data_IF_093737374456
#
_entry.id   IF_093737374456
#
_cell.length_a   1.000
_cell.length_b   1.000
_cell.length_c   1.000
_cell.angle_alpha   90.00
_cell.angle_beta   90.00
_cell.angle_gamma   90.00
#
_symmetry.space_group_name_H-M   'P 1'
#
loop_
_entity.id
_entity.type
_entity.pdbx_description
1 polymer ?
#
# COMPACT_ATOMS: atom_id res chain seq x y z
N UNK A 1 51.71 -22.16 -7.68
CA UNK A 1 51.15 -22.55 -8.29
C UNK A 1 49.79 -22.06 -8.74
N UNK A 2 49.49 -21.36 -9.91
CA UNK A 2 48.28 -21.27 -10.66
C UNK A 2 47.48 -21.89 -10.61
N UNK A 3 46.16 -21.03 -10.30
CA UNK A 3 44.91 -21.76 -9.99
C UNK A 3 44.28 -21.20 -11.66
N UNK A 4 43.91 -21.49 -12.81
CA UNK A 4 43.67 -21.62 -13.47
C UNK A 4 41.87 -21.61 -13.65
N UNK A 5 41.43 -20.56 -13.37
CA UNK A 5 39.67 -20.48 -13.52
C UNK A 5 39.41 -20.99 -14.84
N UNK A 6 39.04 -21.99 -15.04
CA UNK A 6 38.13 -22.59 -16.18
C UNK A 6 37.37 -22.15 -17.27
N UNK A 7 37.27 -21.89 -18.08
CA UNK A 7 36.63 -21.44 -19.45
C UNK A 7 35.07 -21.68 -19.20
N UNK A 8 34.48 -22.71 -18.82
CA UNK A 8 33.69 -22.98 -18.42
C UNK A 8 32.51 -22.26 -16.82
N UNK A 9 33.34 -22.27 -16.15
CA UNK A 9 33.42 -21.49 -14.92
C UNK A 9 32.33 -20.10 -15.23
N UNK A 10 33.48 -19.48 -15.93
CA UNK A 10 32.81 -17.92 -17.09
C UNK A 10 31.88 -17.83 -17.55
N UNK A 11 31.59 -19.47 -18.76
CA UNK A 11 30.88 -19.73 -19.45
C UNK A 11 29.50 -20.20 -18.59
N UNK A 12 29.43 -20.52 -17.93
CA UNK A 12 28.16 -21.30 -16.46
C UNK A 12 27.54 -20.08 -15.88
N UNK A 13 28.65 -18.68 -15.57
CA UNK A 13 28.19 -17.60 -14.89
C UNK A 13 27.76 -16.14 -15.79
N UNK A 14 28.32 -16.42 -16.98
CA UNK A 14 27.79 -15.64 -18.25
C UNK A 14 26.10 -16.25 -19.01
N UNK A 15 25.81 -17.37 -19.14
CA UNK A 15 25.12 -18.20 -18.75
C UNK A 15 23.85 -17.89 -17.78
N UNK A 16 24.60 -17.96 -16.49
CA UNK A 16 23.16 -17.31 -15.77
C UNK A 16 23.00 -15.60 -15.67
N UNK A 17 24.22 -14.52 -16.32
CA UNK A 17 23.85 -13.45 -16.63
C UNK A 17 22.97 -13.06 -17.48
N UNK A 18 22.47 -14.49 -18.38
CA UNK A 18 21.37 -14.39 -19.60
C UNK A 18 20.36 -14.96 -19.98
N UNK A 19 19.93 -15.21 -18.40
CA UNK A 19 18.72 -15.86 -18.10
C UNK A 19 17.91 -14.55 -17.87
N UNK A 20 17.82 -13.44 -19.06
CA UNK A 20 16.76 -12.82 -19.23
C UNK A 20 15.50 -13.46 -18.37
N UNK A 21 15.02 -12.93 -17.54
CA UNK A 21 13.56 -13.23 -16.59
C UNK A 21 12.91 -13.23 -17.13
N UNK A 22 13.00 -13.72 -18.36
CA UNK A 22 11.35 -14.27 -19.29
C UNK A 22 10.33 -14.40 -18.15
N UNK A 23 9.44 -12.79 -18.48
CA UNK A 23 7.93 -13.78 -17.88
C UNK A 23 7.44 -15.06 -17.94
N UNK A 24 7.57 -15.88 -16.94
CA UNK A 24 6.72 -17.23 -17.05
C UNK A 24 5.78 -16.83 -17.47
N UNK A 25 5.87 -18.12 -18.38
CA UNK A 25 4.38 -18.22 -19.63
C UNK A 25 2.84 -17.89 -18.67
N UNK A 26 3.15 -18.77 -17.59
CA UNK A 26 1.98 -18.79 -16.34
C UNK A 26 1.53 -16.75 -15.78
N UNK A 27 2.65 -16.33 -15.97
CA UNK A 27 2.70 -15.06 -15.16
C UNK A 27 1.65 -13.57 -16.50
N UNK A 28 0.85 -12.95 -15.97
CA UNK A 28 0.27 -11.97 -16.82
C UNK A 28 1.07 -10.95 -16.47
N UNK A 29 1.40 -10.14 -17.42
CA UNK A 29 1.81 -8.24 -17.18
C UNK A 29 0.62 -7.77 -17.82
N UNK A 30 0.62 -7.00 -17.42
CA UNK A 30 -1.20 -5.98 -17.56
C UNK A 30 -0.94 -4.41 -17.43
N UNK A 31 -1.12 -3.52 -18.42
CA UNK A 31 -1.14 -2.36 -18.24
C UNK A 31 -2.04 -1.89 -17.42
N UNK A 32 -2.00 -0.92 -16.51
CA UNK A 32 -3.35 -0.43 -15.63
C UNK A 32 -3.94 0.56 -16.23
N UNK A 33 -5.08 0.79 -16.35
CA UNK A 33 -6.20 1.28 -16.55
C UNK A 33 -7.63 0.99 -15.67
N UNK A 34 -8.18 2.01 -15.60
CA UNK A 34 -10.05 1.81 -15.83
C UNK A 34 -10.41 0.63 -15.97
N UNK A 35 -10.27 0.26 -17.09
CA UNK A 35 -11.11 -1.13 -17.88
C UNK A 35 -10.78 -2.34 -17.04
N UNK A 36 -9.26 -2.57 -16.18
CA UNK A 36 -9.71 -3.92 -15.43
C UNK A 36 -10.17 -3.69 -13.90
N UNK A 37 -10.40 -2.72 -13.23
CA UNK A 37 -11.21 -2.89 -11.53
C UNK A 37 -12.70 -2.17 -12.12
N UNK A 38 -12.56 -0.53 -13.06
CA UNK A 38 -13.93 -0.32 -12.31
C UNK A 38 -15.45 -0.50 -12.55
N UNK A 39 -15.31 -1.98 -12.64
CA UNK A 39 -16.94 -2.97 -12.47
C UNK A 39 -16.89 -2.84 -10.91
N UNK A 40 -15.51 -3.24 -10.59
CA UNK A 40 -15.65 -3.31 -8.92
C UNK A 40 -15.61 -2.14 -8.35
N UNK A 41 -15.44 -0.63 -8.38
CA UNK A 41 -15.27 0.41 -7.84
C UNK A 41 -16.34 0.41 -6.79
N UNK A 42 -15.57 0.86 -5.81
CA UNK A 42 -17.15 1.08 -4.46
C UNK A 42 -17.61 2.42 -4.40
N UNK A 43 -18.30 2.37 -5.88
CA UNK A 43 -19.77 3.29 -5.94
C UNK A 43 -20.60 3.54 -5.31
N UNK A 44 -20.55 4.83 -4.31
CA UNK A 44 -21.59 5.19 -2.92
C UNK A 44 -22.96 4.94 -3.98
N UNK A 45 -23.81 4.11 -2.81
CA UNK A 45 -24.98 3.97 -3.56
C UNK A 45 -25.81 4.94 -2.58
N UNK A 46 -27.36 5.16 -2.68
CA UNK A 46 -28.12 5.77 -1.95
C UNK A 46 -28.42 4.60 -0.49
N UNK A 47 -28.58 3.09 -0.93
CA UNK A 47 -28.71 2.37 0.63
C UNK A 47 -26.91 2.38 1.19
N UNK A 48 -26.15 2.92 1.29
CA UNK A 48 -24.88 3.30 1.51
C UNK A 48 -24.82 3.86 3.20
N UNK A 49 -24.48 3.06 4.17
CA UNK A 49 -23.96 3.81 5.65
C UNK A 49 -23.24 3.97 5.97
N UNK A 50 -22.81 4.17 7.36
CA UNK A 50 -21.27 4.33 7.42
C UNK A 50 -20.59 2.23 7.65
N UNK A 51 -21.54 1.85 7.96
CA UNK A 51 -21.18 0.62 8.27
C UNK A 51 -21.01 -0.64 7.12
N UNK A 52 -21.97 -0.08 5.77
CA UNK A 52 -21.13 -0.58 4.84
C UNK A 52 -20.55 0.05 4.01
N UNK A 53 -19.58 1.23 4.17
CA UNK A 53 -18.33 1.31 3.58
C UNK A 53 -17.09 1.16 4.11
N UNK A 54 -16.99 0.09 4.75
CA UNK A 54 -16.03 0.11 5.29
C UNK A 54 -15.35 0.54 6.72
N UNK A 55 -14.75 -0.07 7.19
CA UNK A 55 -13.71 0.54 9.03
C UNK A 55 -12.70 0.72 8.63
N UNK A 56 -11.46 1.52 8.29
CA UNK A 56 -10.21 1.62 8.77
C UNK A 56 -9.57 1.77 9.95
N UNK A 57 -9.17 0.74 10.45
CA UNK A 57 -8.04 0.70 11.18
C UNK A 57 -6.33 1.42 11.29
N UNK A 58 -5.82 2.78 11.75
CA UNK A 58 -4.76 2.78 11.02
C UNK A 58 -3.71 3.15 12.72
N UNK A 59 -2.51 2.77 12.16
CA UNK A 59 -1.71 2.83 13.11
C UNK A 59 -0.37 3.59 12.99
N UNK A 60 -0.11 4.82 13.45
CA UNK A 60 0.63 5.65 13.39
C UNK A 60 0.48 7.32 14.50
N UNK A 61 0.95 7.89 14.12
CA UNK A 61 0.63 8.98 15.23
C UNK A 61 1.81 9.13 15.90
N UNK A 62 3.18 8.88 16.15
CA UNK A 62 4.00 9.21 16.75
C UNK A 62 3.90 11.18 16.42
N UNK A 63 4.80 11.58 17.52
CA UNK A 63 4.72 12.68 17.88
C UNK A 63 5.50 13.92 16.52
N UNK A 64 6.61 13.61 16.02
CA UNK A 64 7.46 14.07 15.25
C UNK A 64 7.24 13.49 13.58
N UNK A 65 6.03 12.37 13.15
CA UNK A 65 5.83 12.24 12.25
C UNK A 65 4.40 12.21 12.22
N UNK A 66 3.49 12.68 12.55
CA UNK A 66 1.72 13.19 12.71
C UNK A 66 1.66 13.36 11.23
N UNK A 67 1.91 13.89 10.35
CA UNK A 67 1.71 14.52 9.03
C UNK A 67 1.44 13.17 8.89
N UNK A 68 2.29 12.25 8.44
CA UNK A 68 2.10 11.30 7.58
C UNK A 68 0.97 10.33 7.82
N UNK A 69 1.04 9.99 9.28
CA UNK A 69 -0.64 9.97 9.44
C UNK A 69 -1.92 10.67 9.22
N UNK A 70 -1.48 11.83 9.32
CA UNK A 70 -2.61 12.55 8.83
C UNK A 70 -2.88 12.45 7.65
N UNK A 71 -2.49 12.80 6.22
CA UNK A 71 -2.00 12.66 5.34
C UNK A 71 -3.10 11.52 4.92
N UNK A 72 -2.52 9.95 5.24
CA UNK A 72 -2.94 9.09 4.61
C UNK A 72 -4.62 8.93 5.46
N UNK A 73 -4.68 9.00 6.88
CA UNK A 73 -5.94 9.32 7.40
C UNK A 73 -6.93 9.88 6.42
N UNK A 74 -6.89 11.20 6.07
CA UNK A 74 -7.38 12.05 5.39
C UNK A 74 -7.75 11.65 3.77
N UNK A 75 -7.10 11.59 3.38
CA UNK A 75 -6.83 10.62 1.88
C UNK A 75 -8.30 9.12 2.27
N UNK A 76 -8.07 8.43 2.91
CA UNK A 76 -8.69 7.65 3.43
C UNK A 76 -10.28 7.75 3.21
N UNK A 77 -10.58 8.96 4.20
CA UNK A 77 -11.97 9.75 4.49
C UNK A 77 -12.11 9.92 3.35
N UNK A 78 -11.65 11.12 2.83
CA UNK A 78 -11.97 11.46 0.68
C UNK A 78 -12.46 10.46 0.32
N UNK A 79 -11.45 9.13 -0.11
CA UNK A 79 -12.11 8.55 -0.66
C UNK A 79 -13.43 7.88 -0.82
N UNK A 80 -13.91 8.15 0.63
CA UNK A 80 -15.24 7.54 1.43
C UNK A 80 -15.33 6.24 2.04
N UNK A 81 -14.48 5.83 2.74
CA UNK A 81 -14.47 4.85 3.99
C UNK A 81 -15.68 5.37 4.81
N UNK A 82 -16.77 4.44 5.46
CA UNK A 82 -17.53 4.90 6.55
C UNK A 82 -16.87 5.10 7.68
N UNK A 83 -15.91 4.37 8.35
CA UNK A 83 -15.23 5.24 9.68
C UNK A 83 -13.56 4.88 9.66
N UNK A 84 -12.88 5.86 10.42
CA UNK A 84 -11.43 5.60 10.88
C UNK A 84 -11.13 5.59 12.18
N UNK A 85 -10.30 4.82 12.81
CA UNK A 85 -9.90 4.55 14.06
C UNK A 85 -8.48 4.50 13.60
N UNK A 86 -7.73 5.99 14.84
CA UNK A 86 -6.29 5.62 14.86
C UNK A 86 -6.04 5.34 15.72
N UNK A 87 -4.61 4.60 16.08
CA UNK A 87 -4.02 3.68 17.16
C UNK A 87 -2.69 5.19 17.22
N UNK A 88 -2.85 5.66 18.12
CA UNK A 88 -2.10 7.15 18.32
C UNK A 88 -1.14 7.12 19.52
N UNK A 89 -0.60 8.22 20.13
CA UNK A 89 0.15 7.89 21.60
C UNK A 89 -0.48 9.57 22.09
N UNK A 90 -0.38 9.21 23.71
CA UNK A 90 -1.50 10.13 23.98
C UNK A 90 -1.15 11.63 23.76
N UNK A 91 -0.02 12.07 23.49
CA UNK A 91 0.57 13.56 23.01
C UNK A 91 0.49 13.96 21.48
N UNK A 92 -0.74 12.83 21.06
CA UNK A 92 -1.29 13.24 19.46
C UNK A 92 -2.56 13.36 19.67
N UNK A 93 -3.48 13.19 20.45
CA UNK A 93 -4.39 13.05 20.40
C UNK A 93 -5.28 13.85 20.43
N UNK A 94 -4.56 15.24 20.92
CA UNK A 94 -5.45 16.52 20.53
C UNK A 94 -4.70 17.18 19.73
N UNK A 95 -4.29 16.80 18.73
CA UNK A 95 -3.91 17.22 17.48
C UNK A 95 -4.57 16.99 16.53
N UNK A 96 -4.55 14.88 16.42
CA UNK A 96 -5.77 14.26 15.78
C UNK A 96 -7.51 14.40 16.02
N UNK A 97 -7.55 15.41 17.32
CA UNK A 97 -9.18 15.28 17.52
C UNK A 97 -9.15 16.68 17.02
N UNK A 98 -8.40 17.86 16.79
CA UNK A 98 -8.83 18.88 16.14
C UNK A 98 -8.44 18.90 14.76
N UNK A 99 -7.51 17.86 14.07
CA UNK A 99 -7.58 17.52 12.43
C UNK A 99 -8.29 16.90 12.19
N UNK A 100 -9.37 15.94 12.75
CA UNK A 100 -10.57 14.66 12.00
C UNK A 100 -11.30 14.49 13.36
N UNK A 101 -12.50 15.72 13.76
CA UNK A 101 -13.21 15.43 14.86
C UNK A 101 -14.18 13.91 14.19
N UNK A 102 -14.13 13.74 13.12
CA UNK A 102 -14.80 12.25 12.35
C UNK A 102 -14.41 11.35 12.77
N UNK A 103 -12.83 10.96 13.05
CA UNK A 103 -12.15 9.91 13.38
C UNK A 103 -11.82 9.57 14.83
N UNK A 104 -12.09 8.64 15.18
CA UNK A 104 -11.66 7.86 16.52
C UNK A 104 -10.88 7.84 16.70
N UNK A 105 -10.24 7.89 18.07
CA UNK A 105 -8.48 8.07 18.58
C UNK A 105 -8.29 6.72 19.49
N UNK A 106 -7.16 6.31 19.77
CA UNK A 106 -7.41 4.97 20.24
C UNK A 106 -5.82 5.41 21.23
N UNK A 107 -5.78 5.19 22.43
CA UNK A 107 -4.51 5.38 22.82
C UNK A 107 -4.53 3.91 23.09
N UNK A 108 -2.87 3.25 22.93
CA UNK A 108 -2.70 2.05 23.12
C UNK A 108 -1.19 2.25 23.91
N UNK A 109 -1.48 1.66 25.21
CA UNK A 109 0.03 1.70 26.30
C UNK A 109 0.78 0.43 26.62
N UNK A 110 0.06 -0.23 26.22
CA UNK A 110 0.84 -1.83 25.72
C UNK A 110 0.53 -2.62 24.97
N UNK A 111 1.31 -3.64 24.75
CA UNK A 111 0.83 -4.91 24.16
C UNK A 111 -0.65 -5.79 24.39
N UNK A 112 -0.47 -6.20 25.84
CA UNK A 112 -1.75 -6.59 25.97
C UNK A 112 -2.92 -6.22 25.52
N UNK A 113 -2.91 -4.61 25.99
CA UNK A 113 -4.56 -3.90 25.99
C UNK A 113 -4.45 -4.05 24.00
N UNK A 114 -3.40 -3.98 23.72
CA UNK A 114 -3.80 -3.64 21.78
C UNK A 114 -4.29 -5.08 21.54
N UNK A 115 -3.85 -6.24 22.42
CA UNK A 115 -4.22 -7.74 21.94
C UNK A 115 -5.92 -7.66 22.41
N UNK A 116 -6.08 -7.52 23.10
CA UNK A 116 -7.58 -7.29 24.00
C UNK A 116 -8.57 -6.32 22.93
N UNK A 117 -7.92 -5.39 22.62
CA UNK A 117 -8.88 -4.36 21.72
C UNK A 117 -8.74 -4.62 20.59
N UNK A 118 -7.81 -5.46 19.41
CA UNK A 118 -7.66 -6.35 18.35
C UNK A 118 -8.81 -7.44 18.19
N UNK A 119 -8.94 -8.58 19.35
CA UNK A 119 -9.70 -9.49 19.26
C UNK A 119 -11.49 -8.67 19.35
N UNK A 120 -11.82 -7.39 19.99
CA UNK A 120 -12.71 -6.73 19.75
C UNK A 120 -12.87 -6.26 18.32
N UNK A 121 -12.02 -5.73 18.15
CA UNK A 121 -12.30 -5.41 16.57
C UNK A 121 -12.03 -6.07 15.54
N UNK A 122 -11.50 -7.32 15.49
CA UNK A 122 -11.26 -8.11 14.38
C UNK A 122 -12.81 -8.07 13.68
N UNK A 123 -14.00 -8.43 14.32
CA UNK A 123 -15.00 -8.90 13.22
C UNK A 123 -15.66 -7.40 12.87
N UNK A 124 -15.25 -6.49 13.07
CA UNK A 124 -16.06 -5.16 12.68
C UNK A 124 -14.73 -4.45 11.59
N UNK A 125 -13.57 -4.57 11.76
CA UNK A 125 -12.54 -3.61 11.22
C UNK A 125 -12.48 -4.59 9.82
N UNK A 126 -12.57 -3.69 8.93
CA UNK A 126 -12.81 -4.19 7.03
C UNK A 126 -11.32 -3.94 6.69
N UNK A 127 -9.97 -3.31 6.99
CA UNK A 127 -8.77 -3.05 7.04
C UNK A 127 -7.94 -2.36 7.63
N UNK A 128 -6.23 -2.85 7.93
CA UNK A 128 -5.42 -1.79 8.94
C UNK A 128 -4.87 -1.61 7.95
N UNK A 129 -4.20 -0.15 7.98
CA UNK A 129 -3.79 0.80 6.85
C UNK A 129 -1.94 0.86 8.44
N UNK A 130 -1.03 0.18 8.05
CA UNK A 130 0.47 0.24 9.75
C UNK A 130 1.60 0.65 8.93
N UNK A 131 1.82 2.18 9.34
CA UNK A 131 3.40 2.45 9.37
C UNK A 131 3.24 3.72 9.10
N UNK A 132 2.13 4.73 7.95
CA UNK A 132 2.53 6.14 8.10
C UNK A 132 2.92 6.68 9.30
N UNK A 133 3.49 7.11 9.84
CA UNK A 133 4.05 7.88 11.23
C UNK A 133 3.91 6.87 11.98
N UNK A 134 4.27 5.85 12.25
CA UNK A 134 4.22 5.08 13.59
C UNK A 134 5.91 5.45 14.44
N UNK A 135 6.70 5.56 13.67
CA UNK A 135 7.85 5.35 14.05
C UNK A 135 8.66 3.84 13.63
N UNK A 136 9.91 3.77 13.33
CA UNK A 136 10.72 2.53 12.95
C UNK A 136 11.49 2.38 14.33
N UNK A 137 10.62 1.50 14.97
CA UNK A 137 11.18 0.82 16.55
C UNK A 137 10.60 -0.78 16.56
N UNK A 138 10.68 -1.07 17.28
CA UNK A 138 10.60 -2.56 17.93
C UNK A 138 9.01 -2.56 18.61
N UNK A 139 8.29 -1.49 19.03
CA UNK A 139 6.90 -1.42 19.60
C UNK A 139 6.08 -1.76 18.54
N UNK A 140 6.41 -0.71 17.39
CA UNK A 140 5.73 -0.47 15.84
C UNK A 140 5.90 -2.16 15.37
N UNK A 141 6.94 -2.49 15.31
CA UNK A 141 7.01 -3.99 14.98
C UNK A 141 6.07 -4.92 15.82
N UNK A 142 6.28 -4.97 17.01
CA UNK A 142 5.30 -5.15 18.13
C UNK A 142 3.97 -5.78 17.88
N UNK A 143 3.59 -4.16 17.18
CA UNK A 143 2.26 -3.77 17.58
C UNK A 143 1.57 -4.38 15.56
N UNK A 144 2.70 -4.37 14.46
CA UNK A 144 2.31 -4.74 13.30
C UNK A 144 1.77 -6.18 13.37
N UNK A 145 3.02 -7.16 13.77
CA UNK A 145 2.86 -8.51 14.14
C UNK A 145 1.33 -8.82 14.56
N UNK A 146 0.93 -7.98 16.06
CA UNK A 146 -0.45 -8.38 16.47
C UNK A 146 -1.78 -8.08 15.44
N UNK A 147 -1.59 -6.91 15.12
CA UNK A 147 -2.49 -6.55 13.87
C UNK A 147 -2.22 -7.27 12.35
N UNK A 148 -1.79 -7.66 11.97
CA UNK A 148 -1.16 -8.87 11.36
C UNK A 148 -2.37 -10.69 11.43
N UNK A 149 -1.58 -10.74 13.12
CA UNK A 149 -2.58 -11.78 13.58
C UNK A 149 -3.99 -11.82 13.58
N UNK A 150 -4.53 -10.42 13.83
CA UNK A 150 -5.95 -10.32 14.34
C UNK A 150 -6.95 -9.64 12.97
N UNK A 151 -6.18 -9.06 12.17
CA UNK A 151 -6.91 -8.37 10.90
C UNK A 151 -6.64 -8.84 9.97
N UNK A 152 -7.47 -9.26 9.11
CA UNK A 152 -7.48 -10.02 7.72
C UNK A 152 -6.89 -9.15 6.49
N UNK A 153 -7.21 -7.63 6.14
CA UNK A 153 -6.55 -7.17 5.17
C UNK A 153 -6.25 -6.22 5.76
N UNK A 154 -4.78 -6.06 5.35
CA UNK A 154 -3.73 -5.24 6.05
C UNK A 154 -2.76 -4.49 5.05
N UNK A 155 -2.60 -3.27 4.61
CA UNK A 155 -1.83 -2.46 4.53
C UNK A 155 -0.45 -1.81 4.90
N UNK A 156 0.94 -2.51 4.72
CA UNK A 156 1.81 -2.22 5.52
C UNK A 156 2.83 -1.34 4.44
N UNK A 157 3.10 -0.17 5.24
CA UNK A 157 3.95 1.11 4.32
C UNK A 157 4.91 1.57 5.17
N UNK A 158 5.45 2.38 4.95
CA UNK A 158 7.09 3.11 5.35
C UNK A 158 7.46 2.36 6.77
N UNK A 159 7.14 3.09 7.95
CA UNK A 159 7.97 2.39 9.36
C UNK A 159 7.45 0.90 9.24
N UNK A 160 6.18 0.48 9.01
CA UNK A 160 6.03 -0.75 9.38
C UNK A 160 6.55 -1.68 8.57
N UNK A 161 6.92 -1.19 7.27
CA UNK A 161 8.06 -2.46 6.49
C UNK A 161 9.63 -2.07 7.11
N UNK A 162 10.10 -1.08 7.18
CA UNK A 162 11.56 -0.41 8.11
C UNK A 162 11.75 -1.34 9.09
N UNK A 163 10.33 -1.50 10.33
CA UNK A 163 10.82 -2.45 11.56
C UNK A 163 10.83 -3.38 11.28
N UNK A 164 10.55 -4.00 9.85
CA UNK A 164 11.15 -5.39 10.16
C UNK A 164 12.45 -5.36 9.26
N UNK A 165 13.45 -4.39 8.85
CA UNK A 165 14.57 -4.28 8.68
C UNK A 165 15.45 -5.65 9.29
N UNK A 166 16.41 -6.37 8.41
CA UNK A 166 17.22 -7.57 9.32
C UNK A 166 15.77 -8.61 9.71
N UNK A 167 14.94 -8.41 9.77
CA UNK A 167 13.89 -9.48 10.32
C UNK A 167 12.54 -10.07 9.12
N UNK A 168 13.44 -9.95 7.88
CA UNK A 168 12.41 -10.44 6.96
C UNK A 168 11.47 -11.74 7.16
N UNK A 169 12.18 -12.96 7.35
CA UNK A 169 11.81 -14.10 7.99
C UNK A 169 10.13 -14.05 8.92
N UNK A 170 10.77 -13.20 9.73
CA UNK A 170 9.44 -12.92 10.87
C UNK A 170 8.55 -12.09 9.99
N UNK A 171 8.65 -11.47 9.05
CA UNK A 171 7.62 -10.51 8.44
C UNK A 171 6.81 -12.08 7.25
N UNK A 172 7.17 -12.45 6.53
CA UNK A 172 7.17 -13.50 5.41
C UNK A 172 6.25 -14.50 6.17
N UNK A 173 5.96 -14.69 7.17
CA UNK A 173 5.36 -15.85 8.29
C UNK A 173 4.06 -15.17 8.33
N UNK A 174 3.39 -13.63 8.46
CA UNK A 174 2.39 -13.08 8.04
C UNK A 174 1.50 -12.69 6.82
N UNK A 175 2.63 -12.90 5.68
CA UNK A 175 2.00 -11.92 4.09
C UNK A 175 1.15 -13.21 3.73
N UNK A 176 -0.05 -12.99 3.10
CA UNK A 176 -0.66 -13.68 2.80
C UNK A 176 -1.53 -13.29 1.35
N UNK A 177 -2.04 -13.80 0.84
CA UNK A 177 -3.08 -13.05 -0.58
C UNK A 177 -4.07 -11.47 -0.02
N UNK A 178 -4.17 -11.69 1.17
CA UNK A 178 -5.18 -10.70 1.68
C UNK A 178 -4.35 -9.30 2.56
N UNK A 179 -2.59 -9.72 2.38
CA UNK A 179 -1.56 -8.14 2.57
C UNK A 179 -1.46 -7.54 1.35
N UNK A 180 -0.76 -6.45 1.81
CA UNK A 180 0.15 -5.41 0.48
C UNK A 180 1.12 -4.72 0.94
N UNK A 181 1.88 -4.71 1.08
CA UNK A 181 3.62 -3.82 1.31
C UNK A 181 3.81 -3.15 0.18
N UNK A 182 3.98 -2.00 0.59
CA UNK A 182 3.85 -0.72 -0.41
C UNK A 182 5.23 0.09 -0.81
N UNK A 183 6.32 -1.05 -0.95
CA UNK A 183 7.37 -0.49 -0.33
C UNK A 183 8.49 0.60 -1.83
N UNK A 184 9.10 1.46 -1.47
CA UNK A 184 9.99 2.30 -2.60
C UNK A 184 10.91 1.04 -2.72
N UNK A 185 12.25 1.67 -3.47
CA UNK A 185 13.17 0.68 -3.96
C UNK A 185 13.84 0.69 -3.12
N UNK A 186 14.23 1.90 -2.20
CA UNK A 186 15.18 1.66 -1.32
C UNK A 186 14.31 0.66 0.07
N UNK A 187 13.58 1.02 0.07
CA UNK A 187 12.35 0.12 1.43
C UNK A 187 12.78 -1.51 0.91
N UNK A 188 12.28 -1.39 -0.22
CA UNK A 188 12.27 -3.00 -0.64
C UNK A 188 13.94 -3.38 -0.29
N UNK A 189 14.89 -2.75 -0.93
CA UNK A 189 16.18 -3.08 -0.70
C UNK A 189 16.58 -4.13 0.69
N UNK A 190 16.08 -2.29 1.62
CA UNK A 190 16.79 -2.83 3.07
C UNK A 190 15.76 -4.08 3.92
N UNK A 191 14.71 -3.83 3.52
CA UNK A 191 13.73 -5.35 3.60
C UNK A 191 13.96 -6.98 2.82
N UNK A 192 14.14 -6.94 1.80
CA UNK A 192 14.51 -8.28 1.16
C UNK A 192 16.19 -7.92 0.15
N UNK A 193 17.56 -7.64 1.01
CA UNK A 193 18.36 -7.77 1.00
C UNK A 193 19.47 -8.82 0.11
N UNK A 194 18.49 -10.29 0.23
CA UNK A 194 18.84 -11.46 -0.29
C UNK A 194 18.19 -11.10 -2.16
N UNK A 195 17.46 -10.41 -2.03
CA UNK A 195 17.59 -9.88 -3.76
C UNK A 195 18.10 -8.66 -3.99
N UNK A 196 18.57 -9.48 -5.14
CA UNK A 196 20.15 -8.19 -6.01
C UNK A 196 19.42 -6.67 -6.34
N UNK A 197 19.82 -6.17 -5.37
CA UNK A 197 19.71 -4.54 -5.99
C UNK A 197 20.08 -3.99 -7.27
N UNK A 198 20.61 -4.92 -8.53
CA UNK A 198 21.16 -4.55 -9.73
C UNK A 198 20.03 -4.50 -10.36
N UNK A 199 18.87 -5.55 -10.17
CA UNK A 199 17.99 -6.34 -10.93
C UNK A 199 16.67 -5.02 -11.40
N UNK A 200 15.89 -4.59 -12.54
CA UNK A 200 14.82 -4.29 -12.34
C UNK A 200 13.64 -4.47 -11.47
N UNK A 201 12.87 -3.64 -11.42
CA UNK A 201 11.92 -3.13 -10.62
C UNK A 201 10.57 -4.38 -10.97
N UNK A 202 10.60 -5.74 -12.14
CA UNK A 202 9.72 -6.36 -12.20
C UNK A 202 10.54 -7.31 -11.96
N UNK A 203 11.81 -7.76 -11.89
CA UNK A 203 12.24 -9.22 -11.37
C UNK A 203 12.18 -9.03 -9.99
N UNK A 204 12.63 -7.79 -9.55
CA UNK A 204 12.24 -7.81 -7.87
C UNK A 204 10.86 -8.11 -7.62
N UNK A 205 9.97 -7.83 -8.62
CA UNK A 205 8.61 -8.15 -8.06
C UNK A 205 8.65 -9.77 -8.16
N UNK A 206 8.87 -10.34 -9.29
CA UNK A 206 8.83 -11.73 -9.48
C UNK A 206 9.39 -12.50 -8.14
N UNK A 207 10.99 -11.85 -7.89
CA UNK A 207 10.93 -12.77 -6.61
C UNK A 207 10.38 -12.27 -5.30
N UNK A 208 9.80 -11.28 -5.55
CA UNK A 208 9.12 -11.33 -4.05
C UNK A 208 7.89 -12.36 -4.09
N UNK A 209 7.35 -12.01 -4.93
CA UNK A 209 6.24 -13.46 -4.98
C UNK A 209 6.46 -15.23 -5.57
N UNK A 210 7.78 -15.12 -5.76
CA UNK A 210 7.96 -16.42 -5.41
C UNK A 210 8.49 -16.96 -3.92
N UNK A 211 8.41 -15.73 -2.74
CA UNK A 211 8.93 -15.74 -1.57
C UNK A 211 7.97 -16.20 -0.62
N UNK A 212 6.86 -14.99 -0.80
CA UNK A 212 4.78 -15.71 -0.71
C UNK A 212 4.08 -15.40 -1.41
N UNK A 213 2.74 -16.09 -0.66
CA UNK A 213 1.27 -15.20 -1.52
C UNK A 213 1.43 -14.09 -1.45
N UNK A 214 1.66 -13.18 -0.76
CA UNK A 214 1.22 -11.31 -0.54
C UNK A 214 0.99 -10.74 -2.06
N UNK A 215 0.68 -9.76 -1.55
CA UNK A 215 0.79 -8.55 -2.73
C UNK A 215 1.59 -7.32 -2.26
N UNK A 216 2.03 -7.07 -3.42
CA UNK A 216 3.24 -5.80 -3.45
C UNK A 216 2.76 -4.50 -4.87
N UNK A 217 3.01 -3.68 -4.02
CA UNK A 217 3.31 -2.39 -5.05
C UNK A 217 4.44 -1.43 -4.85
N UNK A 218 5.57 -1.87 -5.54
CA UNK A 218 6.60 -1.14 -5.50
C UNK A 218 6.30 -0.22 -6.32
N UNK A 219 6.87 1.21 -5.31
CA UNK A 219 6.78 2.47 -5.98
C UNK A 219 8.16 2.61 -6.83
N UNK A 220 7.67 3.56 -7.76
CA UNK A 220 9.24 3.84 -8.68
C UNK A 220 8.15 5.07 -9.99
N UNK A 221 9.21 5.21 -10.49
CA UNK A 221 8.85 6.29 -12.04
C UNK A 221 7.71 5.39 -12.84
N UNK A 222 7.67 4.00 -12.58
CA UNK A 222 6.81 3.10 -12.93
C UNK A 222 6.79 2.57 -11.90
N UNK A 223 5.18 2.32 -11.09
CA UNK A 223 4.92 1.38 -10.34
C UNK A 223 3.99 0.33 -10.79
N UNK A 224 4.52 -0.92 -9.78
CA UNK A 224 4.71 -2.49 -10.55
C UNK A 224 3.65 -2.95 -8.88
N UNK A 225 2.78 -3.39 -9.63
CA UNK A 225 1.92 -4.09 -8.69
C UNK A 225 1.24 -5.92 -8.64
N UNK A 226 1.96 -6.25 -8.04
CA UNK A 226 2.24 -7.45 -8.19
C UNK A 226 0.86 -8.38 -7.24
N UNK A 227 0.58 -9.74 -8.01
CA UNK A 227 -0.13 -10.36 -6.95
C UNK A 227 -0.22 -12.24 -7.78
N UNK A 228 0.08 -12.87 -7.01
CA UNK A 228 0.34 -14.24 -7.71
C UNK A 228 0.78 -14.74 -8.95
N UNK A 229 0.22 -14.36 -9.70
CA UNK A 229 0.10 -14.58 -11.12
C UNK A 229 0.17 -13.89 -12.30
N UNK A 230 -0.17 -12.00 -11.25
CA UNK A 230 -0.84 -11.11 -12.43
C UNK A 230 0.59 -9.89 -11.72
N UNK A 231 1.02 -9.48 -12.86
CA UNK A 231 1.85 -7.72 -12.14
C UNK A 231 1.05 -6.92 -13.13
N UNK A 232 0.72 -5.45 -12.75
CA UNK A 232 0.37 -4.63 -13.43
C UNK A 232 1.02 -3.60 -13.39
N UNK A 233 1.14 -2.92 -14.46
CA UNK A 233 2.26 -1.80 -14.52
C UNK A 233 1.40 -0.43 -14.63
N UNK A 234 1.72 0.32 -13.41
CA UNK A 234 1.16 1.84 -13.49
C UNK A 234 2.02 2.49 -13.99
N UNK A 235 2.28 3.42 -15.47
CA UNK A 235 2.82 4.65 -15.92
C UNK A 235 2.13 5.83 -15.86
N UNK A 236 0.77 5.26 -15.60
CA UNK A 236 -0.22 6.96 -14.82
C UNK A 236 0.14 8.08 -14.08
N UNK A 237 1.25 8.34 -13.91
CA UNK A 237 2.14 9.45 -13.17
C UNK A 237 2.50 10.26 -13.69
N UNK A 238 2.96 11.29 -12.88
CA UNK A 238 3.95 12.12 -13.12
C UNK A 238 4.97 12.27 -12.32
N UNK A 239 6.34 13.30 -12.31
CA UNK A 239 7.38 13.60 -11.85
C UNK A 239 6.90 13.95 -10.53
N UNK A 240 5.90 14.75 -10.28
CA UNK A 240 5.50 15.92 -9.36
C UNK A 240 4.92 14.94 -8.03
N UNK A 241 4.74 13.29 -8.38
CA UNK A 241 4.60 12.61 -7.29
C UNK A 241 5.82 12.63 -6.19
N UNK A 242 7.12 13.19 -6.92
CA UNK A 242 8.22 12.82 -6.04
C UNK A 242 7.98 14.18 -4.79
N UNK A 243 7.56 13.95 -4.02
CA UNK A 243 7.61 14.58 -2.91
C UNK A 243 6.94 14.10 -1.23
N UNK A 244 7.28 14.75 -0.56
CA UNK A 244 7.09 14.16 1.05
C UNK A 244 5.71 13.86 1.16
N UNK A 245 5.14 12.96 1.85
CA UNK A 245 4.00 12.35 2.11
C UNK A 245 3.21 11.91 0.96
N UNK A 246 3.05 12.09 -0.45
CA UNK A 246 2.78 11.32 -1.20
C UNK A 246 2.12 10.02 -1.57
N UNK A 247 3.46 9.10 -0.62
CA UNK A 247 3.24 7.73 -0.17
C UNK A 247 2.23 7.47 0.73
N UNK A 248 1.98 8.57 1.50
CA UNK A 248 0.69 8.33 2.86
C UNK A 248 -0.45 8.25 2.15
N UNK A 249 -0.92 9.85 1.59
CA UNK A 249 -1.89 9.87 0.60
C UNK A 249 -2.31 8.52 -0.60
N UNK A 250 -1.13 8.07 -1.12
CA UNK A 250 -1.29 6.38 -1.70
C UNK A 250 -1.56 5.57 -1.16
N UNK A 251 -1.10 5.45 0.59
CA UNK A 251 -1.50 4.27 1.34
C UNK A 251 -2.90 4.59 1.48
N UNK A 252 -3.65 5.88 2.27
CA UNK A 252 -4.28 6.42 2.80
C UNK A 252 -5.75 6.14 1.21
N UNK A 253 -5.15 6.41 0.23
CA UNK A 253 -6.59 6.05 -1.21
C UNK A 253 -6.58 4.54 -0.88
N UNK A 254 -5.64 3.49 -1.09
CA UNK A 254 -6.17 2.21 -1.52
C UNK A 254 -6.32 1.30 -0.55
N UNK A 255 -5.98 1.82 1.25
CA UNK A 255 -6.52 0.95 2.63
C UNK A 255 -8.15 1.48 2.02
N UNK A 256 -9.09 2.60 1.68
CA UNK A 256 -9.93 3.02 1.39
C UNK A 256 -10.81 1.75 1.02
N UNK A 257 -10.09 2.04 -0.16
CA UNK A 257 -11.00 0.94 -1.65
C UNK A 257 -10.44 -0.54 -0.76
N UNK A 258 -9.65 -0.96 -0.44
CA UNK A 258 -9.69 -2.69 0.25
C UNK A 258 -10.89 -2.66 1.41
N UNK A 259 -11.23 -1.24 1.73
CA UNK A 259 -11.83 -1.18 3.00
C UNK A 259 -13.20 -1.38 3.35
N UNK A 260 -13.63 -1.00 1.76
CA UNK A 260 -15.06 -1.69 1.01
C UNK A 260 -15.74 -3.02 0.83
N UNK A 261 -14.33 -4.17 0.73
CA UNK A 261 -14.63 -5.37 0.33
C UNK A 261 -15.39 -5.57 -1.11
N UNK A 262 -15.18 -4.33 -1.66
CA UNK A 262 -15.60 -4.76 -3.37
C UNK A 262 -14.82 -5.54 -4.04
N UNK A 263 -13.27 -4.53 -4.18
CA UNK A 263 -12.59 -5.18 -4.75
C UNK A 263 -10.99 -6.15 -4.44
N UNK A 264 -11.00 -6.87 -4.85
CA UNK A 264 -9.31 -7.38 -4.51
C UNK A 264 -8.15 -6.70 -4.31
N UNK A 265 -7.63 -6.98 -3.18
CA UNK A 265 -6.11 -6.28 -2.54
C UNK A 265 -5.55 -5.24 -4.12
N UNK A 266 -5.77 -6.72 -5.28
CA UNK A 266 -5.24 -6.42 -6.55
C UNK A 266 -5.10 -4.91 -7.35
N UNK A 267 -6.84 -4.89 -7.32
CA UNK A 267 -7.77 -4.31 -7.71
C UNK A 267 -7.85 -2.52 -7.10
N UNK A 268 -7.85 -2.87 -5.89
CA UNK A 268 -7.44 -1.61 -5.09
C UNK A 268 -6.28 -0.97 -5.28
N UNK A 269 -5.43 -1.54 -4.98
CA UNK A 269 -3.99 -1.28 -5.26
C UNK A 269 -3.88 -0.32 -6.78
N UNK A 270 -4.36 -1.10 -7.92
CA UNK A 270 -3.91 -0.85 -9.24
C UNK A 270 -5.12 0.57 -9.34
N UNK A 271 -6.03 0.98 -9.04
CA UNK A 271 -7.10 1.81 -8.49
C UNK A 271 -6.59 3.05 -7.78
N UNK A 272 -6.17 2.77 -6.44
CA UNK A 272 -5.68 3.56 -6.04
C UNK A 272 -4.05 4.45 -6.84
N UNK A 273 -2.81 3.69 -7.31
CA UNK A 273 -1.69 4.12 -7.98
C UNK A 273 -2.40 4.97 -9.37
N UNK A 274 -3.60 4.59 -10.03
CA UNK A 274 -4.32 5.18 -10.86
C UNK A 274 -4.74 6.74 -10.22
N UNK A 275 -5.08 6.76 -9.39
CA UNK A 275 -6.05 7.85 -9.07
C UNK A 275 -5.21 8.64 -8.51
N UNK A 276 -4.01 8.66 -7.82
CA UNK A 276 -2.94 8.70 -7.35
C UNK A 276 -2.04 9.51 -8.72
N UNK A 277 -2.03 9.06 -9.26
CA UNK A 277 -1.13 9.82 -10.89
C UNK A 277 -2.11 10.48 -11.77
N UNK A 278 -3.42 10.16 -11.67
CA UNK A 278 -4.66 11.20 -12.50
C UNK A 278 -4.77 12.40 -11.55
N UNK A 279 -4.64 12.21 -10.43
CA UNK A 279 -4.49 13.48 -9.53
C UNK A 279 -3.15 14.29 -9.47
N UNK A 280 -1.74 13.80 -9.40
CA UNK A 280 -0.76 14.66 -9.80
C UNK A 280 -0.93 15.13 -11.51
N UNK A 281 -1.41 14.46 -11.92
CA UNK A 281 -1.17 15.01 -14.00
C UNK A 281 -1.91 16.02 -14.10
N UNK A 282 -3.15 15.99 -13.33
CA UNK A 282 -4.00 16.94 -13.45
C UNK A 282 -3.71 18.41 -12.93
N UNK A 283 -3.68 18.42 -11.71
CA UNK A 283 -2.49 19.74 -10.88
C UNK A 283 -1.57 20.27 -11.46
N UNK A 284 -0.09 19.07 -11.68
CA UNK A 284 1.17 19.68 -12.72
C UNK A 284 1.81 20.07 -11.80
N UNK A 285 2.56 20.99 -11.92
CA UNK A 285 3.80 21.77 -11.43
C UNK A 285 3.29 22.25 -10.01
N UNK A 286 4.43 22.39 -9.05
CA UNK A 286 3.65 22.39 -7.69
C UNK A 286 3.59 21.93 -6.87
N UNK A 287 2.86 20.76 -7.41
CA UNK A 287 2.03 19.66 -6.75
C UNK A 287 2.57 19.31 -5.20
N UNK A 288 1.94 19.77 -3.85
CA UNK A 288 2.44 19.34 -2.82
C UNK A 288 1.39 17.37 -2.08
N UNK A 289 1.48 17.04 -1.06
CA UNK A 289 1.24 16.33 -0.95
C UNK A 289 -0.79 16.45 -0.50
N UNK A 290 -0.72 17.41 -0.07
CA UNK A 290 -2.08 18.05 0.64
C UNK A 290 -3.02 18.49 -1.13
N UNK A 291 -2.19 18.45 -1.85
CA UNK A 291 -3.28 18.97 -3.22
C UNK A 291 -3.76 17.63 -3.73
N UNK A 292 -2.76 16.27 -3.25
CA UNK A 292 -3.27 15.31 -3.86
C UNK A 292 -4.98 14.70 -3.07
N UNK A 293 -4.63 14.96 -1.57
CA UNK A 293 -5.83 14.86 -0.79
C UNK A 293 -6.85 15.89 -1.26
N UNK A 294 -7.08 17.14 -1.56
CA UNK A 294 -8.10 17.85 -2.25
C UNK A 294 -8.51 17.64 -3.90
N UNK A 295 -7.24 16.94 -4.75
CA UNK A 295 -7.84 16.20 -5.76
C UNK A 295 -8.57 14.37 -5.69
N UNK A 296 -8.27 14.10 -5.17
CA UNK A 296 -9.62 12.78 -4.54
C UNK A 296 -11.13 13.06 -5.27
N UNK A 297 -11.84 13.70 -4.34
CA UNK A 297 -13.29 14.31 -4.68
C UNK A 297 -13.43 14.18 -6.31
N UNK A 298 -12.59 15.55 -6.65
CA UNK A 298 -12.87 15.86 -8.50
C UNK A 298 -12.15 14.17 -9.25
N UNK A 299 -11.40 13.58 -9.26
CA UNK A 299 -10.12 12.59 -9.58
C UNK A 299 -12.31 11.60 -9.81
N UNK A 300 -12.57 11.08 -8.60
CA UNK A 300 -13.54 10.09 -8.35
C UNK A 300 -14.57 10.33 -9.37
N UNK A 301 -14.68 12.12 -8.97
CA UNK A 301 -16.46 13.08 -9.86
C UNK A 301 -16.18 12.29 -11.58
N UNK A 302 -14.94 12.80 -11.62
CA UNK A 302 -14.31 12.70 -13.47
C UNK A 302 -14.50 10.99 -14.08
N UNK A 303 -13.71 9.65 -12.92
CA UNK A 303 -13.83 8.81 -13.34
C UNK A 303 -15.11 8.29 -13.24
N UNK A 304 -16.63 8.74 -12.44
CA UNK A 304 -17.49 8.23 -12.48
C UNK A 304 -18.16 8.68 -13.69
N UNK A 305 -18.09 9.87 -14.22
CA UNK A 305 -18.85 10.67 -14.96
C UNK A 305 -17.91 9.49 -16.18
N UNK A 306 -17.30 9.41 -16.13
CA UNK A 306 -16.25 8.85 -18.02
C UNK A 306 -17.22 7.19 -17.44
N UNK A 307 -17.16 6.60 -16.55
CA UNK A 307 -18.18 5.47 -16.50
C UNK A 307 -19.28 5.14 -16.77
N UNK A 308 -19.91 5.97 -16.65
CA UNK A 308 -21.58 5.87 -17.13
C UNK A 308 -21.69 6.80 -18.30
N UNK A 309 -20.89 7.32 -19.02
CA UNK A 309 -21.02 7.51 -20.24
C UNK A 309 -20.71 6.17 -21.65
N UNK A 310 -19.88 5.80 -20.76
CA UNK A 310 -19.57 4.53 -21.47
C UNK A 310 -20.24 3.41 -21.31
N UNK A 311 -21.18 3.15 -20.13
CA UNK A 311 -22.01 2.31 -20.10
C UNK A 311 -23.27 2.67 -20.63
N UNK A 312 -23.71 4.13 -21.44
CA UNK A 312 -24.50 4.34 -22.23
C UNK A 312 -24.59 4.35 -23.95
N UNK A 313 -22.80 4.08 -24.04
CA UNK A 313 -22.75 3.93 -25.19
C UNK A 313 -22.09 2.29 -25.71
N UNK A 314 -22.39 1.47 -24.82
CA UNK A 314 -22.43 -0.29 -24.87
C UNK A 314 -23.08 -0.62 -24.75
#
# INVERSE_FOLDING_TARGET
>A
PNFYTSSSQKKYMAAMRFLHYTIPNWMKLIKNSPKIWIKKFPWKKKSSNKYSRGRVLILGGQKNMIGATILAAEACLRVGVGSVKIICTKETIQILSIKFPSALKIEINNISYLKSFLKKERKTTSVALVGPGAGNNAKTMKYTEEILKHIKYVILDADALNSFQHRTKKLLKYLDEYKLITPHKAEFQRLFPSIENSLESKEKVLKFLRLCKSNILLKGNTTLIGSNKTIIKNSHSSSELAVIGSGDVLAGIITSLVGDNKMSVLEAASAGAWLHGDISKKHGKGLISEDLIKGIPLALKRLKNEWIIKQRNS
#
